data_IF_435942120581
#
_entry.id   IF_435942120581
#
_cell.length_a   1.000
_cell.length_b   1.000
_cell.length_c   1.000
_cell.angle_alpha   90.00
_cell.angle_beta   90.00
_cell.angle_gamma   90.00
#
_symmetry.space_group_name_H-M   'P 1'
#
loop_
_entity.id
_entity.type
_entity.pdbx_description
1 polymer ?
#
# COMPACT_ATOMS: atom_id res chain seq x y z
N UNK A 1 -10.53 20.13 -50.86
CA UNK A 1 -10.75 19.00 -50.77
C UNK A 1 -9.73 17.86 -50.08
N UNK A 2 -8.31 17.56 -51.02
CA UNK A 2 -7.55 16.98 -50.78
C UNK A 2 -6.64 17.73 -49.29
N UNK A 3 -6.68 18.89 -49.39
CA UNK A 3 -6.13 19.70 -47.82
C UNK A 3 -6.59 19.52 -46.41
N UNK A 4 -8.28 19.51 -46.99
CA UNK A 4 -9.28 19.09 -45.55
C UNK A 4 -9.25 17.70 -44.99
N UNK A 5 -8.71 16.76 -46.03
CA UNK A 5 -8.33 14.95 -45.40
C UNK A 5 -7.33 15.15 -44.99
N UNK A 6 -5.57 16.08 -45.33
CA UNK A 6 -4.80 16.09 -44.53
C UNK A 6 -4.83 16.40 -43.29
N UNK A 7 -5.60 17.66 -42.77
CA UNK A 7 -6.03 18.25 -41.88
C UNK A 7 -6.61 17.45 -40.85
N UNK A 8 -7.82 16.34 -41.13
CA UNK A 8 -8.66 16.10 -40.44
C UNK A 8 -7.61 14.47 -40.24
N UNK A 9 -6.82 14.00 -40.49
CA UNK A 9 -5.21 12.61 -40.74
C UNK A 9 -4.74 13.09 -39.22
N UNK A 10 -4.21 14.63 -39.39
CA UNK A 10 -3.27 15.13 -38.48
C UNK A 10 -3.93 15.42 -37.39
N UNK A 11 -5.06 15.64 -37.36
CA UNK A 11 -5.89 15.74 -35.89
C UNK A 11 -6.28 14.33 -34.79
N UNK A 12 -5.95 13.22 -35.37
CA UNK A 12 -6.04 11.68 -34.90
C UNK A 12 -5.01 11.49 -33.64
N UNK A 13 -3.51 11.85 -34.12
CA UNK A 13 -2.62 11.44 -33.34
C UNK A 13 -1.91 11.97 -32.24
N UNK A 14 -2.97 12.62 -31.29
CA UNK A 14 -2.44 13.53 -29.99
C UNK A 14 -3.37 13.22 -29.12
N UNK A 15 -4.08 12.39 -28.97
CA UNK A 15 -4.15 12.27 -27.90
C UNK A 15 -5.04 10.68 -27.24
N UNK A 16 -3.48 10.07 -27.05
CA UNK A 16 -3.80 8.92 -25.66
C UNK A 16 -2.37 9.18 -25.03
N UNK A 17 -2.56 10.09 -24.42
CA UNK A 17 -2.00 10.56 -23.16
C UNK A 17 -2.64 9.27 -22.07
N UNK A 18 -2.43 8.16 -22.38
CA UNK A 18 -2.32 7.51 -20.87
C UNK A 18 -1.40 7.95 -20.07
N UNK A 19 -1.70 8.62 -19.11
CA UNK A 19 -1.06 9.63 -17.72
C UNK A 19 -2.37 9.60 -16.98
N UNK A 20 -2.34 9.11 -15.53
CA UNK A 20 -1.31 8.37 -14.89
C UNK A 20 -1.74 7.34 -13.82
N UNK A 21 -1.23 6.10 -13.96
CA UNK A 21 -2.12 5.30 -12.78
C UNK A 21 -1.29 5.75 -11.52
N UNK A 22 -2.47 6.06 -11.00
CA UNK A 22 -2.20 6.41 -9.53
C UNK A 22 -2.18 5.77 -8.80
N UNK A 23 -1.59 4.41 -8.69
CA UNK A 23 -1.96 3.46 -8.21
C UNK A 23 -0.59 3.75 -7.04
N UNK A 24 -1.03 4.47 -5.89
CA UNK A 24 0.13 4.91 -5.06
C UNK A 24 -0.91 4.65 -3.64
N UNK A 25 -1.53 3.53 -2.96
CA UNK A 25 -1.72 3.09 -2.41
C UNK A 25 -1.17 2.74 -0.77
N UNK A 26 -0.59 3.62 0.12
CA UNK A 26 0.25 3.84 0.99
C UNK A 26 -0.51 4.03 2.12
N UNK A 27 -1.59 4.71 2.26
CA UNK A 27 -1.98 5.21 3.49
C UNK A 27 -1.98 6.28 3.53
N UNK A 28 -3.23 7.28 4.09
CA UNK A 28 -3.17 8.99 4.31
C UNK A 28 -2.15 9.12 5.07
N UNK A 29 -1.71 8.81 6.26
CA UNK A 29 -0.47 9.05 7.27
C UNK A 29 0.76 8.21 6.30
N UNK A 30 1.09 7.59 5.77
CA UNK A 30 2.20 6.86 5.34
C UNK A 30 2.36 8.24 3.86
N UNK A 31 1.54 8.69 3.63
CA UNK A 31 1.46 9.79 2.28
C UNK A 31 2.16 11.24 2.88
N UNK A 32 1.30 11.59 3.91
CA UNK A 32 2.22 12.78 4.57
C UNK A 32 3.75 12.40 5.22
N UNK A 33 3.93 11.01 6.24
CA UNK A 33 4.88 11.40 6.69
C UNK A 33 6.23 11.30 5.18
N UNK A 34 5.46 10.35 3.89
CA UNK A 34 6.77 10.73 2.63
C UNK A 34 6.40 12.49 2.28
N UNK A 35 5.46 13.12 2.37
CA UNK A 35 5.80 14.00 1.88
C UNK A 35 6.47 15.47 2.73
N UNK A 36 6.38 14.88 3.89
CA UNK A 36 7.45 15.30 4.98
C UNK A 36 8.64 14.77 5.11
N UNK A 37 9.32 13.61 4.39
CA UNK A 37 10.46 13.31 3.64
C UNK A 37 11.13 12.19 5.30
N UNK A 38 10.17 12.56 6.30
CA UNK A 38 10.49 11.42 7.45
C UNK A 38 9.84 10.31 7.17
N UNK A 39 9.33 9.29 6.01
CA UNK A 39 9.16 8.23 5.79
C UNK A 39 10.44 7.20 6.03
N UNK A 40 11.55 7.07 5.84
CA UNK A 40 13.28 6.83 5.98
C UNK A 40 13.21 6.35 7.34
N UNK A 41 12.71 7.47 8.52
CA UNK A 41 12.79 7.40 9.51
C UNK A 41 12.29 6.20 10.25
N UNK A 42 11.22 5.67 9.91
CA UNK A 42 10.38 4.47 10.70
C UNK A 42 10.40 3.06 9.76
N UNK A 43 10.99 3.11 8.35
CA UNK A 43 11.50 1.61 8.03
C UNK A 43 12.65 1.81 7.05
N UNK A 44 12.79 0.22 6.97
CA UNK A 44 14.03 0.23 5.81
C UNK A 44 13.99 0.49 4.42
N UNK A 45 14.48 0.96 3.63
CA UNK A 45 14.71 1.28 1.81
C UNK A 45 12.78 0.32 1.30
N UNK A 46 12.52 1.07 0.31
CA UNK A 46 11.40 0.18 -0.20
C UNK A 46 11.81 -0.86 -1.13
N UNK A 47 13.08 -0.71 -1.57
CA UNK A 47 13.95 -2.20 -2.24
C UNK A 47 14.23 -2.80 -1.45
N UNK A 48 14.28 -2.82 -0.32
CA UNK A 48 15.05 -4.32 1.01
C UNK A 48 13.35 -4.57 1.75
N UNK A 49 12.20 -3.55 1.90
CA UNK A 49 11.06 -3.81 2.15
C UNK A 49 10.12 -5.01 1.16
N UNK A 50 10.55 -4.48 0.12
CA UNK A 50 10.49 -5.53 -1.18
C UNK A 50 10.92 -7.32 -1.73
N UNK A 51 11.79 -7.07 -0.59
CA UNK A 51 12.74 -8.22 -0.58
C UNK A 51 12.46 -9.08 0.41
N UNK A 52 12.50 -8.76 1.78
CA UNK A 52 12.58 -9.03 3.02
C UNK A 52 11.58 -8.85 3.51
N UNK A 53 10.39 -8.43 3.39
CA UNK A 53 9.07 -8.19 4.03
C UNK A 53 8.86 -9.33 4.77
N UNK A 54 8.90 -10.47 4.16
CA UNK A 54 7.64 -11.95 4.89
C UNK A 54 8.86 -12.49 5.64
N UNK A 55 10.18 -12.13 5.45
CA UNK A 55 11.10 -12.48 6.64
C UNK A 55 11.09 -11.57 8.37
N UNK A 56 10.88 -10.30 7.78
CA UNK A 56 10.66 -9.17 8.70
C UNK A 56 9.20 -9.67 9.76
N UNK A 57 7.82 -9.81 8.94
CA UNK A 57 6.96 -10.01 9.36
C UNK A 57 7.17 -11.33 10.21
N UNK A 58 7.78 -12.73 9.73
CA UNK A 58 8.13 -14.52 10.28
C UNK A 58 8.71 -14.05 11.53
N UNK A 59 9.98 -13.39 11.47
CA UNK A 59 11.04 -13.13 12.66
C UNK A 59 10.17 -12.08 13.57
N UNK A 60 9.50 -11.19 13.51
CA UNK A 60 8.49 -10.60 14.77
C UNK A 60 7.31 -11.57 14.94
N UNK A 61 7.22 -12.25 14.38
CA UNK A 61 5.74 -12.87 14.23
C UNK A 61 6.21 -14.02 15.39
N UNK A 62 7.15 -14.88 15.26
CA UNK A 62 8.10 -16.01 15.69
C UNK A 62 8.65 -15.11 17.21
N UNK A 63 9.26 -14.41 17.37
CA UNK A 63 9.48 -13.33 18.69
C UNK A 63 8.32 -12.94 19.71
N UNK A 64 7.17 -12.58 19.18
CA UNK A 64 5.79 -12.58 19.71
C UNK A 64 5.33 -13.83 20.49
N UNK A 65 5.09 -14.14 19.09
CA UNK A 65 4.19 -15.34 19.59
C UNK A 65 4.90 -16.63 20.52
N UNK A 66 6.34 -17.01 19.88
CA UNK A 66 7.10 -18.52 20.82
C UNK A 66 7.75 -17.73 21.77
N UNK A 67 8.33 -16.21 21.71
CA UNK A 67 8.68 -15.76 22.96
C UNK A 67 8.86 -14.94 23.84
N UNK A 68 6.87 -14.64 23.12
CA UNK A 68 6.44 -13.41 23.76
C UNK A 68 7.22 -12.03 24.19
N UNK A 69 8.05 -11.59 23.11
CA UNK A 69 8.81 -10.70 22.61
C UNK A 69 8.23 -9.43 22.20
N UNK A 70 7.07 -8.59 22.77
CA UNK A 70 6.26 -7.39 22.29
C UNK A 70 6.77 -5.94 21.91
N UNK A 71 7.20 -5.93 20.91
CA UNK A 71 7.67 -4.06 20.84
C UNK A 71 6.80 -3.49 19.77
N UNK A 72 6.81 -2.21 20.17
CA UNK A 72 5.96 -0.93 19.39
C UNK A 72 6.20 -1.19 18.09
N UNK A 73 7.48 -0.96 17.69
CA UNK A 73 8.44 -0.61 16.73
C UNK A 73 8.20 -2.04 15.87
N UNK A 74 7.93 -1.80 14.12
CA UNK A 74 7.97 -2.56 13.58
C UNK A 74 7.27 -3.70 13.72
N UNK A 75 5.52 -3.62 14.52
CA UNK A 75 4.60 -4.20 14.70
C UNK A 75 3.54 -4.02 13.70
N UNK A 76 3.25 -5.41 13.70
CA UNK A 76 2.55 -5.16 12.48
C UNK A 76 0.89 -4.25 12.61
N UNK A 77 0.32 -4.00 14.03
CA UNK A 77 -0.24 -3.30 14.23
C UNK A 77 0.32 -1.62 13.27
N UNK A 78 0.97 -1.17 13.72
CA UNK A 78 1.58 0.06 13.28
C UNK A 78 2.16 0.12 12.26
N UNK A 79 2.66 -0.98 11.31
CA UNK A 79 1.93 -0.96 10.06
C UNK A 79 0.68 -0.65 9.36
N UNK A 80 -0.10 -1.02 10.05
CA UNK A 80 -1.56 -1.12 9.59
C UNK A 80 -2.13 0.26 9.70
N UNK A 81 -1.44 0.94 10.89
CA UNK A 81 -1.59 2.41 11.37
C UNK A 81 -1.41 3.70 10.66
N UNK A 82 -0.13 3.65 9.95
CA UNK A 82 -0.28 3.95 8.47
C UNK A 82 -0.20 3.67 7.34
N UNK A 83 -0.20 2.59 6.62
CA UNK A 83 -0.65 2.10 5.23
C UNK A 83 -2.01 2.14 5.29
N UNK A 84 -3.02 2.37 6.45
CA UNK A 84 -4.78 2.22 5.73
C UNK A 84 -4.76 3.29 5.63
N UNK A 85 -6.05 3.39 4.84
CA UNK A 85 -6.52 3.97 3.78
C UNK A 85 -8.00 5.06 4.35
N UNK A 86 -8.08 6.04 4.69
CA UNK A 86 -9.58 6.36 5.22
C UNK A 86 -11.00 6.52 3.69
N UNK A 87 -11.69 6.19 4.37
CA UNK A 87 -12.90 7.11 3.28
C UNK A 87 -14.16 7.46 3.99
N UNK A 88 -14.14 9.00 4.07
CA UNK A 88 -15.51 9.37 4.43
C UNK A 88 -15.33 8.97 6.07
N UNK A 89 -14.10 9.43 6.28
CA UNK A 89 -13.58 9.31 7.67
C UNK A 89 -13.80 7.85 8.59
N UNK A 90 -13.83 6.77 8.01
CA UNK A 90 -13.40 5.42 8.26
C UNK A 90 -12.59 4.68 7.74
N UNK A 91 -12.04 3.66 8.28
CA UNK A 91 -10.58 2.86 7.96
C UNK A 91 -11.44 2.01 6.84
N UNK A 92 -10.11 1.77 5.98
CA UNK A 92 -10.84 0.78 4.83
C UNK A 92 -9.97 -0.50 5.07
N UNK A 93 -10.79 -1.72 5.05
CA UNK A 93 -9.62 -2.69 5.89
C UNK A 93 -9.03 -3.09 4.56
N UNK A 94 -7.83 -3.12 5.07
CA UNK A 94 -6.20 -3.63 4.18
C UNK A 94 -6.52 -4.40 3.42
N UNK A 95 -6.92 -5.24 3.49
CA UNK A 95 -7.47 -6.16 2.60
C UNK A 95 -8.69 -6.10 1.78
N UNK A 96 -9.10 -5.10 1.22
CA UNK A 96 -10.22 -4.79 0.58
C UNK A 96 -9.92 -4.36 -0.84
N UNK A 97 -10.01 -4.66 -1.97
CA UNK A 97 -9.52 -4.33 -3.74
C UNK A 97 -8.64 -2.55 -3.15
N UNK A 98 -7.62 -2.45 -4.33
CA UNK A 98 -6.83 -1.33 -3.84
C UNK A 98 -6.56 -0.78 -3.11
N UNK A 99 -6.23 -1.69 -1.84
CA UNK A 99 -5.55 -1.41 -0.58
C UNK A 99 -3.96 -1.74 -1.15
N UNK A 100 -3.36 -1.26 -0.85
CA UNK A 100 -1.32 -1.49 -0.63
C UNK A 100 -1.16 -3.05 -0.27
N UNK A 101 -1.75 -3.66 0.31
CA UNK A 101 -1.42 -5.02 1.20
C UNK A 101 -2.09 -5.88 -0.12
N UNK A 102 -3.54 -5.48 -0.19
CA UNK A 102 -4.16 -6.62 -0.81
C UNK A 102 -3.21 -6.51 -2.65
N UNK A 103 -3.21 -5.35 -3.41
CA UNK A 103 -2.35 -5.14 -4.73
C UNK A 103 -1.26 -6.14 -4.63
N UNK A 104 -0.09 -5.77 -3.54
CA UNK A 104 0.94 -5.98 -3.28
C UNK A 104 0.93 -7.55 -3.43
N UNK A 105 -0.36 -8.22 -2.95
CA UNK A 105 0.02 -9.87 -2.67
C UNK A 105 -0.83 -10.73 -3.63
N UNK A 106 -1.63 -9.44 -4.36
CA UNK A 106 -1.86 -9.88 -5.41
C UNK A 106 -1.20 -10.18 -6.73
N UNK A 107 -0.06 -9.43 -6.73
CA UNK A 107 1.03 -9.24 -7.58
C UNK A 107 1.94 -9.83 -7.51
N UNK A 108 2.35 -10.52 -6.42
CA UNK A 108 3.48 -11.43 -5.70
C UNK A 108 2.76 -13.20 -5.74
N UNK A 109 1.32 -13.16 -5.78
CA UNK A 109 0.58 -14.08 -5.67
C UNK A 109 0.72 -15.19 -4.26
N UNK A 110 0.09 -14.12 -3.56
CA UNK A 110 0.30 -14.87 -1.87
C UNK A 110 -0.92 -13.80 -1.49
N UNK A 111 -1.42 -14.84 -0.88
CA UNK A 111 -2.35 -14.61 -0.04
C UNK A 111 -2.12 -13.78 1.60
N UNK A 112 -3.24 -13.40 2.02
CA UNK A 112 -3.30 -12.56 3.04
C UNK A 112 -4.37 -13.09 4.10
N UNK A 113 -4.00 -14.45 4.16
CA UNK A 113 -4.41 -15.48 5.00
C UNK A 113 -4.75 -15.36 6.21
N UNK A 114 -3.90 -14.33 6.69
CA UNK A 114 -3.79 -13.85 8.51
C UNK A 114 -4.95 -13.14 8.49
N UNK A 115 -5.50 -12.72 7.61
CA UNK A 115 -6.97 -11.57 7.59
C UNK A 115 -8.21 -11.74 7.73
N UNK A 116 -8.36 -13.17 7.27
CA UNK A 116 -9.66 -13.98 7.56
C UNK A 116 -9.76 -13.99 8.90
N UNK A 117 -9.04 -14.13 10.07
CA UNK A 117 -9.39 -14.34 11.24
C UNK A 117 -8.95 -13.12 12.04
N UNK A 118 -7.80 -12.16 11.34
CA UNK A 118 -7.09 -10.88 11.80
C UNK A 118 -7.87 -9.97 11.26
N UNK A 119 -8.53 -8.96 12.76
CA UNK A 119 -9.08 -8.20 11.98
C UNK A 119 -8.23 -7.32 11.57
N UNK A 120 -9.11 -6.35 10.64
CA UNK A 120 -8.26 -5.89 9.00
C UNK A 120 -8.19 -4.24 9.50
N UNK A 121 -8.85 -3.61 10.55
CA UNK A 121 -8.71 -2.19 10.85
C UNK A 121 -8.76 -2.05 12.30
N UNK A 122 -8.14 -1.32 12.53
CA UNK A 122 -7.98 -0.91 14.10
C UNK A 122 -9.10 -1.02 14.87
N UNK A 123 -9.45 -1.66 16.11
CA UNK A 123 -10.66 -1.10 16.91
C UNK A 123 -10.33 -0.02 18.02
N UNK A 124 -11.78 0.50 17.19
CA UNK A 124 -12.17 2.04 17.89
C UNK A 124 -11.68 1.82 19.45
N UNK A 125 -10.87 2.47 20.27
CA UNK A 125 -10.89 2.38 21.48
C UNK A 125 -11.82 1.90 22.54
N UNK A 126 -11.78 1.04 23.32
CA UNK A 126 -12.45 0.90 24.74
C UNK A 126 -12.71 1.82 25.56
#
# INVERSE_FOLDING_TARGET
MRHLLIIFLALAFTSVFAHADKHVNLGDRATELKDEGKSRDIHPSLAEIRKMHPEFLLHKRDKTLRQGVRTQRDSLKECVNCHSSTKNDEYVPINAPDQFCSTCHQKVGTSLDCFSCHRTTPKEGL
#
